data_IF_209973792143
#
_entry.id   IF_209973792143
#
_cell.length_a   1.000
_cell.length_b   1.000
_cell.length_c   1.000
_cell.angle_alpha   90.00
_cell.angle_beta   90.00
_cell.angle_gamma   90.00
#
_symmetry.space_group_name_H-M   'P 1'
#
loop_
_entity.id
_entity.type
_entity.pdbx_description
1 polymer ?
#
# COMPACT_ATOMS: atom_id res chain seq x y z
N UNK A 1 24.80 17.29 10.99
CA UNK A 1 25.44 18.07 11.92
C UNK A 1 25.24 19.55 11.43
N UNK A 2 24.91 20.30 12.78
CA UNK A 2 24.67 21.39 12.49
C UNK A 2 26.06 22.18 12.56
N UNK A 3 26.40 23.34 12.26
CA UNK A 3 27.40 24.52 12.22
C UNK A 3 27.18 24.83 14.00
N UNK A 4 25.96 25.19 14.34
CA UNK A 4 26.31 26.15 15.16
C UNK A 4 25.90 24.86 16.95
N UNK A 5 25.36 24.05 16.50
CA UNK A 5 24.30 23.48 17.46
C UNK A 5 24.55 21.87 17.76
N UNK A 6 26.39 21.54 16.49
CA UNK A 6 26.44 20.17 16.24
C UNK A 6 25.28 18.86 16.05
N UNK A 7 25.31 18.48 16.86
CA UNK A 7 24.27 17.09 16.44
C UNK A 7 22.70 17.43 16.84
N UNK A 8 21.59 17.57 15.68
CA UNK A 8 20.45 18.12 16.12
C UNK A 8 19.77 16.84 15.57
N UNK A 9 18.98 16.38 16.41
CA UNK A 9 18.30 15.36 16.76
C UNK A 9 16.80 15.64 15.93
N UNK A 10 15.87 14.62 14.78
CA UNK A 10 15.09 14.56 14.08
C UNK A 10 14.02 14.24 14.26
N UNK A 11 12.71 13.87 14.39
CA UNK A 11 11.70 13.35 14.03
C UNK A 11 11.22 13.04 12.77
N UNK A 12 10.84 11.79 12.34
CA UNK A 12 10.66 11.54 11.21
C UNK A 12 9.14 10.90 11.17
N UNK A 13 7.86 11.51 10.69
CA UNK A 13 7.17 10.29 10.79
C UNK A 13 6.29 9.80 9.44
N UNK A 14 6.13 8.71 8.71
CA UNK A 14 5.50 8.19 7.50
C UNK A 14 3.90 8.07 7.87
N UNK A 15 3.48 9.15 6.74
CA UNK A 15 1.48 9.13 7.05
C UNK A 15 1.22 8.77 5.94
N UNK A 16 0.15 8.28 5.92
CA UNK A 16 -1.07 8.09 4.86
C UNK A 16 -2.37 8.67 5.27
N UNK A 17 -3.01 9.20 4.03
CA UNK A 17 -4.33 9.65 4.23
C UNK A 17 -5.16 8.95 3.27
N UNK A 18 -6.24 8.83 3.22
CA UNK A 18 -7.22 8.01 2.50
C UNK A 18 -8.89 8.50 2.76
N UNK A 19 -9.42 8.33 1.81
CA UNK A 19 -11.19 8.61 1.69
C UNK A 19 -11.97 6.84 1.80
N UNK A 20 -10.98 5.96 1.90
CA UNK A 20 -11.93 4.96 1.59
C UNK A 20 -12.17 4.20 0.87
N UNK A 21 -11.92 5.13 -0.42
CA UNK A 21 -12.80 4.63 -1.72
C UNK A 21 -11.78 5.14 -2.82
N UNK A 22 -10.07 4.56 -2.80
CA UNK A 22 -9.59 4.30 -3.51
C UNK A 22 -8.80 5.50 -3.25
N UNK A 23 -9.15 6.58 -2.96
CA UNK A 23 -8.68 8.13 -3.08
C UNK A 23 -7.32 7.69 -2.34
N UNK A 24 -6.14 7.73 -2.05
CA UNK A 24 -5.49 8.06 -0.76
C UNK A 24 -3.78 8.30 -1.11
N UNK A 25 -3.19 9.30 -0.13
CA UNK A 25 -2.07 9.24 -0.52
C UNK A 25 -0.97 9.27 0.90
N UNK A 26 0.42 9.37 0.24
CA UNK A 26 1.29 8.97 2.05
C UNK A 26 2.66 10.32 1.82
N UNK A 27 3.17 10.27 3.12
CA UNK A 27 4.15 11.07 2.44
C UNK A 27 5.06 11.06 4.05
N UNK A 28 6.34 11.41 4.34
CA UNK A 28 7.34 11.09 5.03
C UNK A 28 7.27 12.61 5.78
N UNK A 29 6.65 13.14 7.00
CA UNK A 29 6.87 14.78 7.48
C UNK A 29 8.02 14.54 8.19
N UNK A 30 9.09 15.17 8.39
CA UNK A 30 10.19 15.62 9.37
C UNK A 30 9.70 16.84 10.21
N UNK A 31 10.07 16.94 11.67
CA UNK A 31 9.98 17.93 12.47
C UNK A 31 11.51 17.50 13.11
N UNK A 32 12.08 19.23 14.06
CA UNK A 32 12.87 18.43 15.07
C UNK A 32 12.25 17.54 16.17
N UNK A 33 13.04 16.83 17.39
CA UNK A 33 12.47 15.73 18.55
C UNK A 33 11.34 16.51 19.03
N UNK A 34 11.70 17.65 19.59
CA UNK A 34 10.56 18.33 20.50
C UNK A 34 9.39 18.74 19.63
N UNK A 35 9.55 18.73 18.70
CA UNK A 35 7.85 18.75 17.86
C UNK A 35 7.64 17.85 16.95
N UNK A 36 7.03 16.68 17.73
CA UNK A 36 6.62 15.31 17.09
C UNK A 36 5.26 15.56 16.51
N UNK A 37 4.55 16.26 16.87
CA UNK A 37 3.43 16.67 16.52
C UNK A 37 2.96 17.30 15.25
N UNK A 38 4.56 18.11 15.14
CA UNK A 38 4.42 18.97 13.82
C UNK A 38 5.23 17.99 12.42
N UNK A 39 5.91 17.41 12.79
CA UNK A 39 6.22 16.07 11.92
C UNK A 39 4.78 15.18 11.62
N UNK A 40 4.20 15.00 12.31
CA UNK A 40 2.67 14.01 11.76
C UNK A 40 1.77 15.17 10.94
N UNK A 41 1.94 16.80 11.19
CA UNK A 41 0.81 17.45 10.47
C UNK A 41 1.52 17.79 9.26
N UNK A 42 2.57 17.83 9.44
CA UNK A 42 3.89 18.40 8.24
C UNK A 42 3.27 17.06 7.29
N UNK A 43 3.53 15.91 7.47
CA UNK A 43 3.32 14.28 6.65
C UNK A 43 1.77 14.46 6.06
N UNK A 44 1.02 14.58 6.72
CA UNK A 44 -0.64 15.15 6.77
C UNK A 44 -0.94 15.99 5.45
N UNK A 45 -0.69 17.19 5.48
CA UNK A 45 -0.41 18.33 4.92
C UNK A 45 0.22 17.81 3.22
N UNK A 46 1.66 17.24 3.49
CA UNK A 46 2.56 16.58 2.39
C UNK A 46 2.07 15.70 1.73
N UNK A 47 1.13 14.41 2.25
CA UNK A 47 0.52 13.59 1.68
C UNK A 47 -1.12 14.23 0.73
N UNK A 48 -1.87 14.44 1.62
CA UNK A 48 -3.47 15.76 1.21
C UNK A 48 -2.71 15.93 -0.15
N UNK A 49 -1.75 16.08 -0.33
CA UNK A 49 -1.03 17.32 -1.76
C UNK A 49 -0.48 15.89 -2.96
N UNK A 50 0.03 15.04 -3.12
CA UNK A 50 0.28 13.74 -3.34
C UNK A 50 -0.59 12.56 -3.32
N UNK A 51 -1.97 12.72 -3.53
CA UNK A 51 -3.38 11.94 -3.61
C UNK A 51 -3.02 10.64 -5.23
N UNK A 52 -3.03 9.63 -5.37
CA UNK A 52 -3.10 8.67 -6.08
C UNK A 52 -4.02 8.12 -5.96
N UNK A 53 -4.77 7.63 -6.79
CA UNK A 53 -6.25 6.51 -7.57
C UNK A 53 -5.81 5.39 -7.18
N UNK A 54 -6.31 4.33 -6.65
CA UNK A 54 -6.36 3.04 -7.11
C UNK A 54 -7.75 2.26 -7.36
N UNK A 55 -7.44 1.76 -8.79
CA UNK A 55 -8.80 1.15 -8.99
C UNK A 55 -9.19 -0.25 -8.08
N UNK A 56 -10.46 -0.33 -7.50
CA UNK A 56 -11.21 -1.38 -6.71
C UNK A 56 -11.99 -2.05 -7.40
N UNK A 57 -11.79 -3.59 -7.33
CA UNK A 57 -12.43 -4.58 -7.90
C UNK A 57 -13.91 -4.44 -6.43
N UNK A 58 -14.93 -4.50 -7.54
CA UNK A 58 -15.85 -4.29 -6.79
C UNK A 58 -16.02 -3.59 -5.38
N UNK A 59 -15.21 -2.05 -5.63
CA UNK A 59 -15.13 -1.43 -4.34
C UNK A 59 -14.40 -2.12 -3.06
N UNK A 60 -13.72 -2.87 -3.26
CA UNK A 60 -13.10 -4.05 -2.06
C UNK A 60 -11.81 -4.55 -2.06
N UNK A 61 -11.42 -5.43 -3.65
CA UNK A 61 -10.32 -5.99 -3.63
C UNK A 61 -9.05 -5.34 -5.05
N UNK A 62 -8.23 -6.17 -4.93
CA UNK A 62 -7.20 -5.66 -5.97
C UNK A 62 -8.40 -6.43 -7.32
N UNK A 63 -7.77 -5.71 -8.93
CA UNK A 63 -7.83 -6.59 -10.34
C UNK A 63 -7.39 -8.08 -10.07
N UNK A 64 -5.64 -7.81 -9.90
CA UNK A 64 -4.86 -8.98 -10.29
C UNK A 64 -3.84 -9.03 -9.19
N UNK A 65 -3.26 -10.39 -9.29
CA UNK A 65 -2.35 -10.76 -8.39
C UNK A 65 -1.12 -10.34 -8.71
N UNK A 66 -0.60 -9.27 -8.02
CA UNK A 66 0.94 -8.52 -8.27
C UNK A 66 2.09 -8.84 -7.70
N UNK A 67 3.32 -8.68 -8.26
CA UNK A 67 4.41 -8.79 -7.26
C UNK A 67 5.29 -7.33 -7.69
N UNK A 68 5.33 -7.01 -6.18
CA UNK A 68 6.26 -5.32 -6.39
C UNK A 68 7.51 -5.66 -5.50
N UNK A 69 8.20 -4.88 -5.85
CA UNK A 69 9.61 -4.56 -5.28
C UNK A 69 10.11 -2.84 -5.39
N UNK A 70 10.61 -2.95 -3.83
CA UNK A 70 11.40 -1.21 -2.98
C UNK A 70 12.75 -1.93 -3.03
N UNK A 71 13.44 -1.39 -3.02
CA UNK A 71 15.52 -2.05 -2.38
C UNK A 71 15.10 -3.00 -2.25
N UNK A 72 15.28 -3.54 -0.88
CA UNK A 72 15.27 -4.89 -0.24
C UNK A 72 14.33 -5.73 -0.28
N UNK A 73 12.91 -4.95 -0.44
CA UNK A 73 11.69 -4.84 0.81
C UNK A 73 10.24 -5.58 -0.64
N UNK A 74 9.92 -6.82 -1.26
CA UNK A 74 9.49 -7.62 -1.92
C UNK A 74 8.03 -7.62 -1.37
N UNK A 75 6.91 -7.72 -1.90
CA UNK A 75 5.58 -7.11 -1.77
C UNK A 75 4.97 -8.26 -2.47
N UNK A 76 4.35 -9.63 -2.52
CA UNK A 76 3.82 -10.64 -2.98
C UNK A 76 1.98 -10.19 -2.80
N UNK A 77 1.13 -9.82 -3.82
CA UNK A 77 -0.61 -9.11 -3.51
C UNK A 77 -1.16 -10.11 -4.42
N UNK A 78 -1.93 -10.90 -3.09
CA UNK A 78 -3.11 -11.50 -4.04
C UNK A 78 -4.62 -11.26 -3.79
N UNK A 79 -5.69 -11.38 -4.91
CA UNK A 79 -6.64 -11.14 -4.81
C UNK A 79 -7.61 -12.03 -3.97
N UNK A 80 -8.92 -11.46 -3.01
CA UNK A 80 -9.07 -12.72 -2.52
C UNK A 80 -10.91 -12.33 -2.89
N UNK A 81 -11.64 -13.42 -2.03
CA UNK A 81 -13.33 -13.56 -1.99
C UNK A 81 -13.84 -12.76 -1.19
N UNK A 82 -14.99 -11.84 -1.01
CA UNK A 82 -15.58 -11.38 -0.14
C UNK A 82 -15.72 -12.18 0.90
N UNK A 83 -15.28 -11.64 1.76
CA UNK A 83 -15.44 -12.05 3.48
C UNK A 83 -13.99 -12.52 3.64
N UNK A 84 -13.28 -12.64 3.35
CA UNK A 84 -11.88 -13.08 3.57
C UNK A 84 -11.15 -12.15 4.39
N UNK A 85 -10.97 -11.17 4.46
CA UNK A 85 -10.33 -9.62 5.36
C UNK A 85 -8.85 -9.62 4.93
N UNK A 86 -8.78 -9.02 5.64
CA UNK A 86 -7.00 -8.34 5.55
C UNK A 86 -5.95 -9.42 6.35
N UNK A 87 -5.62 -9.81 5.33
CA UNK A 87 -4.40 -11.07 5.74
C UNK A 87 -2.93 -10.45 5.33
N UNK A 88 -2.70 -9.02 5.94
CA UNK A 88 -1.54 -8.75 5.80
C UNK A 88 -0.56 -8.05 6.75
N UNK A 89 0.75 -7.28 6.50
CA UNK A 89 1.58 -7.14 7.53
C UNK A 89 0.79 -5.90 8.34
N UNK A 90 0.81 -5.76 9.82
CA UNK A 90 0.16 -4.77 10.56
C UNK A 90 -0.01 -3.62 9.47
N UNK A 91 1.16 -3.05 9.45
CA UNK A 91 1.32 -1.61 8.61
C UNK A 91 0.40 -1.97 7.51
N UNK A 92 0.70 -2.53 6.90
CA UNK A 92 -0.08 -2.76 5.01
C UNK A 92 -1.48 -2.76 5.37
N UNK A 93 -2.36 -2.86 6.78
CA UNK A 93 -3.85 -3.32 7.00
C UNK A 93 -3.97 -1.66 7.29
N UNK A 94 -3.43 -0.75 7.80
CA UNK A 94 -3.30 0.42 7.97
C UNK A 94 -3.73 0.95 6.79
N UNK A 95 -2.78 1.07 6.04
CA UNK A 95 -2.61 1.23 4.59
C UNK A 95 -4.05 1.01 3.65
N UNK A 96 -4.48 -0.17 3.73
CA UNK A 96 -5.31 -0.86 2.96
C UNK A 96 -6.72 -0.24 3.60
N UNK A 97 -6.90 -0.27 4.77
CA UNK A 97 -7.54 0.77 5.39
C UNK A 97 -8.20 2.23 4.66
N UNK A 98 -6.99 2.52 4.85
CA UNK A 98 -7.02 4.11 4.45
C UNK A 98 -7.35 4.42 2.95
N UNK A 99 -6.55 3.20 2.33
CA UNK A 99 -7.70 3.28 0.73
C UNK A 99 -8.70 2.83 0.71
N UNK A 100 -9.20 1.89 1.27
CA UNK A 100 -10.52 0.95 1.33
C UNK A 100 -10.18 -0.51 0.58
N UNK A 101 -9.44 -0.74 0.35
CA UNK A 101 -9.38 -2.32 0.59
C UNK A 101 -9.64 -2.85 1.71
N UNK A 102 -10.84 -4.00 0.92
CA UNK A 102 -11.43 -4.96 2.60
C UNK A 102 -10.89 -6.10 2.69
N UNK A 103 -10.41 -6.66 1.30
CA UNK A 103 -10.04 -8.25 1.12
C UNK A 103 -8.72 -8.27 0.30
N UNK A 104 -7.69 -9.07 0.72
CA UNK A 104 -6.54 -9.24 0.24
C UNK A 104 -5.64 -10.03 1.11
N UNK A 105 -5.08 -10.37 0.34
CA UNK A 105 -3.52 -11.54 0.81
C UNK A 105 -2.10 -10.93 0.80
N UNK A 106 -1.61 -10.41 1.52
CA UNK A 106 -0.11 -9.85 1.11
C UNK A 106 0.78 -10.70 1.91
N UNK A 107 1.49 -10.77 1.27
CA UNK A 107 3.23 -11.62 1.57
C UNK A 107 4.33 -10.68 1.07
N UNK A 108 4.76 -10.46 2.15
CA UNK A 108 6.07 -9.28 2.78
C UNK A 108 7.39 -10.35 2.86
N UNK A 109 8.73 -10.07 2.00
CA UNK A 109 9.82 -11.08 1.52
C UNK A 109 10.74 -10.25 2.06
N UNK A 110 11.88 -10.35 2.20
CA UNK A 110 13.07 -9.58 2.62
C UNK A 110 13.00 -8.90 3.36
N UNK A 111 13.27 -7.60 3.68
CA UNK A 111 13.34 -6.33 4.76
C UNK A 111 11.78 -6.25 5.00
N UNK A 112 11.41 -6.26 5.89
CA UNK A 112 10.71 -6.14 6.75
C UNK A 112 10.10 -4.70 7.67
N UNK A 113 11.68 -4.56 8.17
CA UNK A 113 11.35 -3.36 9.36
C UNK A 113 11.85 -1.86 8.66
N UNK A 114 11.73 -1.87 6.76
CA UNK A 114 11.77 -0.55 6.18
C UNK A 114 10.93 -0.16 5.13
N UNK A 115 9.77 0.71 6.66
CA UNK A 115 8.58 1.15 6.43
C UNK A 115 7.89 1.84 5.13
N UNK A 116 9.00 2.39 4.76
CA UNK A 116 8.80 3.59 3.82
C UNK A 116 8.73 2.85 2.26
N UNK A 117 9.91 1.83 2.51
CA UNK A 117 9.93 0.87 0.94
C UNK A 117 9.23 0.19 0.73
N UNK A 118 8.68 -0.61 1.80
CA UNK A 118 7.51 -1.35 2.12
C UNK A 118 5.77 -0.73 1.90
N UNK A 119 5.93 0.44 2.54
CA UNK A 119 4.59 1.33 1.58
C UNK A 119 4.73 1.30 0.15
N UNK A 120 6.30 2.27 -0.55
CA UNK A 120 6.37 2.39 -2.01
C UNK A 120 5.89 1.17 -2.41
N UNK A 121 6.45 -0.06 -2.38
CA UNK A 121 6.32 -1.34 -2.75
C UNK A 121 5.05 -1.52 -3.42
N UNK A 122 4.67 -1.68 -2.18
CA UNK A 122 2.88 -2.27 -2.17
C UNK A 122 2.15 -1.01 -3.04
N UNK A 123 2.27 0.39 -2.61
CA UNK A 123 1.63 1.41 -3.79
C UNK A 123 2.23 1.19 -4.70
N UNK A 124 3.12 1.20 -5.07
CA UNK A 124 3.62 1.01 -6.91
C UNK A 124 2.37 -0.66 -7.30
N UNK A 125 2.90 -1.36 -6.80
CA UNK A 125 2.09 -2.64 -7.05
C UNK A 125 0.07 -2.55 -7.34
N UNK A 126 0.17 -1.34 -6.46
CA UNK A 126 -1.28 -1.25 -6.53
C UNK A 126 -1.88 -0.16 -7.71
N UNK A 127 -0.85 0.50 -8.23
CA UNK A 127 -1.12 1.62 -9.75
C UNK A 127 -0.44 0.92 -10.20
N UNK A 128 -0.16 -0.59 -10.48
CA UNK A 128 0.48 -0.61 -11.64
C UNK A 128 -0.87 -2.02 -12.36
N UNK A 129 -1.83 -1.55 -11.73
CA UNK A 129 -2.60 -2.89 -11.77
C UNK A 129 -3.50 -2.35 -13.11
N UNK A 130 -3.97 -3.21 -14.03
CA UNK A 130 -4.85 -3.14 -15.14
C UNK A 130 -6.14 -3.72 -15.00
N UNK A 131 -7.28 -2.53 -14.92
CA UNK A 131 -8.94 -3.71 -14.89
C UNK A 131 -9.00 -4.39 -16.22
N UNK A 132 -10.30 -5.19 -15.65
CA UNK A 132 -10.79 -5.91 -16.83
C UNK A 132 -10.71 -5.17 -18.14
N UNK A 133 -11.37 -3.70 -17.67
CA UNK A 133 -12.22 -3.33 -19.54
C UNK A 133 -10.29 -2.72 -19.94
N UNK A 134 -9.59 -2.55 -19.31
CA UNK A 134 -8.13 -2.01 -20.13
C UNK A 134 -7.32 -3.08 -20.37
N UNK A 135 -7.46 -4.43 -19.64
CA UNK A 135 -6.94 -5.53 -20.35
C UNK A 135 -7.64 -6.34 -21.09
N UNK A 136 -9.32 -6.06 -21.41
CA UNK A 136 -10.13 -6.49 -22.44
C UNK A 136 -9.59 -6.14 -24.20
N UNK A 137 -9.44 -4.71 -23.70
CA UNK A 137 -8.74 -3.16 -24.88
C UNK A 137 -7.82 -3.31 -24.99
N UNK A 138 -6.82 -3.93 -24.45
CA UNK A 138 -5.39 -4.27 -24.70
C UNK A 138 -5.04 -5.65 -25.67
N UNK A 139 -6.21 -6.58 -25.34
CA UNK A 139 -6.15 -7.63 -25.61
C UNK A 139 -6.92 -8.17 -27.09
N UNK A 140 -8.07 -7.06 -27.26
CA UNK A 140 -9.20 -7.52 -28.47
C UNK A 140 -9.99 -8.15 -27.92
N UNK A 141 -10.10 -8.76 -26.88
CA UNK A 141 -10.77 -10.18 -26.49
C UNK A 141 -12.03 -9.81 -25.22
N UNK A 142 -13.09 -10.35 -25.21
CA UNK A 142 -14.43 -10.03 -24.47
C UNK A 142 -13.96 -10.40 -23.06
N UNK A 143 -13.63 -10.30 -21.97
CA UNK A 143 -13.57 -9.88 -20.76
C UNK A 143 -15.16 -11.42 -20.19
N UNK A 144 -14.60 -12.29 -19.86
CA UNK A 144 -15.40 -13.21 -19.02
C UNK A 144 -15.08 -13.43 -17.37
N UNK A 145 -16.03 -13.28 -16.86
CA UNK A 145 -16.03 -13.47 -15.35
C UNK A 145 -15.68 -14.86 -15.23
N UNK A 146 -14.63 -15.74 -15.14
CA UNK A 146 -14.99 -16.79 -14.66
C UNK A 146 -14.13 -16.74 -12.85
N UNK A 147 -14.99 -17.45 -12.46
CA UNK A 147 -14.49 -17.77 -10.73
C UNK A 147 -12.74 -18.23 -10.47
N UNK A 148 -12.02 -17.52 -10.03
CA UNK A 148 -10.85 -17.69 -9.80
C UNK A 148 -10.49 -19.00 -9.23
N UNK A 149 -10.51 -20.00 -8.94
CA UNK A 149 -10.13 -21.37 -7.87
C UNK A 149 -8.65 -20.62 -7.11
N UNK A 150 -9.08 -20.60 -6.01
CA UNK A 150 -8.14 -19.91 -4.45
C UNK A 150 -7.82 -21.42 -4.27
N UNK A 151 -7.03 -21.81 -4.37
CA UNK A 151 -6.44 -23.42 -4.17
C UNK A 151 -5.74 -22.44 -2.34
N UNK A 152 -6.48 -22.72 -1.81
CA UNK A 152 -6.73 -23.04 -0.45
C UNK A 152 -5.45 -23.78 0.65
N UNK A 153 -4.15 -23.59 -0.29
CA UNK A 153 -3.19 -23.54 0.29
C UNK A 153 -2.43 -22.87 1.32
N UNK A 154 -3.13 -23.15 2.74
CA UNK A 154 -2.92 -22.96 3.97
C UNK A 154 -1.57 -23.30 4.04
N UNK A 155 -0.43 -22.08 3.62
CA UNK A 155 1.16 -22.58 4.09
C UNK A 155 1.36 -22.16 5.66
N UNK A 156 0.95 -23.46 6.16
CA UNK A 156 1.15 -23.68 8.03
C UNK A 156 2.52 -23.34 7.45
N UNK A 157 3.28 -22.12 8.30
CA UNK A 157 4.94 -21.18 8.11
C UNK A 157 4.85 -21.21 9.47
N UNK A 158 5.35 -22.62 10.86
CA UNK A 158 5.35 -21.42 12.42
C UNK A 158 6.99 -20.72 12.22
#
# INVERSE_FOLDING_TARGET
MTRVFGRVHTMAALVITGNGKGLAGYAVGKAPLHRTTTAIVNGMNMAARKLFFVDLLEGRTIYQDFYAECRNTRVFAQRRPRGFGLTCHPRLIKICEAIGIKDIYVKVEGSTKNYLALTHAFVTGLLNQETHQQLAERKGLHYTNSPVKYTHRRQRMG
#
